data_IF_379452114765
#
_entry.id   IF_379452114765
#
_cell.length_a   1.000
_cell.length_b   1.000
_cell.length_c   1.000
_cell.angle_alpha   90.00
_cell.angle_beta   90.00
_cell.angle_gamma   90.00
#
_symmetry.space_group_name_H-M   'P 1'
#
loop_
_entity.id
_entity.type
_entity.pdbx_description
1 polymer ?
#
# COMPACT_ATOMS: atom_id res chain seq x y z
N UNK A 1 20.21 14.57 0.56
CA UNK A 1 19.90 13.72 0.59
C UNK A 1 18.93 12.53 1.48
N UNK A 2 18.53 13.01 2.33
CA UNK A 2 17.00 12.74 2.75
C UNK A 2 16.19 13.16 2.42
N UNK A 3 15.58 14.25 1.72
CA UNK A 3 14.53 14.32 0.97
C UNK A 3 14.29 13.57 -0.28
N UNK A 4 15.30 13.51 -0.77
CA UNK A 4 15.60 12.69 -2.21
C UNK A 4 15.10 10.85 -1.72
N UNK A 5 15.68 10.42 -0.36
CA UNK A 5 15.35 8.95 -0.20
C UNK A 5 14.07 8.91 0.17
N UNK A 6 13.25 9.74 1.24
CA UNK A 6 11.81 10.15 1.66
C UNK A 6 11.03 10.04 0.06
N UNK A 7 10.94 11.19 -0.45
CA UNK A 7 10.61 11.23 -1.83
C UNK A 7 10.96 10.01 -2.73
N UNK A 8 11.77 9.06 -3.16
CA UNK A 8 11.81 8.25 -3.44
C UNK A 8 11.29 6.88 -3.00
N UNK A 9 11.26 6.90 -1.83
CA UNK A 9 10.51 5.80 -0.97
C UNK A 9 8.85 6.12 -0.95
N UNK A 10 8.35 7.12 -0.68
CA UNK A 10 6.81 7.62 -1.09
C UNK A 10 6.30 7.02 -2.10
N UNK A 11 6.81 7.82 -3.70
CA UNK A 11 6.65 7.22 -4.66
C UNK A 11 6.99 5.31 -5.08
N UNK A 12 8.21 4.76 -4.69
CA UNK A 12 8.04 3.55 -4.32
C UNK A 12 6.90 2.98 -3.54
N UNK A 13 6.17 3.31 -2.60
CA UNK A 13 5.04 2.99 -1.66
C UNK A 13 3.96 2.82 -2.51
N UNK A 14 3.48 4.02 -3.13
CA UNK A 14 2.71 4.15 -4.40
C UNK A 14 2.79 3.14 -5.50
N UNK A 15 3.89 3.05 -6.33
CA UNK A 15 4.33 2.05 -7.31
C UNK A 15 3.52 0.52 -6.63
N UNK A 16 4.10 -0.08 -5.48
CA UNK A 16 3.92 -0.71 -4.44
C UNK A 16 2.14 -1.15 -4.54
N UNK A 17 1.56 -0.53 -4.04
CA UNK A 17 0.07 -0.51 -3.80
C UNK A 17 -0.24 -0.12 -5.04
N UNK A 18 -0.36 0.47 -6.33
CA UNK A 18 -0.50 0.37 -7.38
C UNK A 18 -0.49 -1.70 -7.97
N UNK A 19 0.71 -2.18 -8.20
CA UNK A 19 0.82 -3.11 -8.70
C UNK A 19 0.16 -4.69 -7.43
N UNK A 20 -0.08 -4.16 -6.22
CA UNK A 20 -0.73 -4.86 -5.29
C UNK A 20 -2.40 -4.69 -6.08
N UNK A 21 -2.85 -3.62 -6.25
CA UNK A 21 -4.11 -3.59 -6.73
C UNK A 21 -4.09 -4.32 -8.09
N UNK A 22 -3.39 -3.93 -8.87
CA UNK A 22 -3.28 -4.55 -10.43
C UNK A 22 -3.02 -5.94 -9.97
N UNK A 23 -2.64 -6.96 -9.16
CA UNK A 23 -1.90 -8.42 -8.85
C UNK A 23 -3.42 -8.74 -8.42
N UNK A 24 -4.20 -7.83 -7.42
CA UNK A 24 -5.60 -8.27 -6.96
C UNK A 24 -6.64 -8.58 -8.41
N UNK A 25 -6.72 -7.74 -9.08
CA UNK A 25 -7.62 -7.74 -10.27
C UNK A 25 -7.14 -8.71 -11.42
N UNK A 26 -6.06 -8.75 -11.52
CA UNK A 26 -5.57 -9.91 -12.01
C UNK A 26 -5.74 -11.30 -11.97
N UNK A 27 -5.79 -11.16 -10.45
CA UNK A 27 -5.95 -13.18 -9.66
C UNK A 27 -7.48 -13.09 -9.59
N UNK A 28 -8.48 -12.15 -10.16
CA UNK A 28 -10.31 -12.20 -9.50
C UNK A 28 -9.83 -12.65 -11.26
N UNK A 29 -9.36 -12.13 -12.47
CA UNK A 29 -9.64 -12.31 -13.57
C UNK A 29 -9.33 -13.81 -13.63
N UNK A 30 -8.27 -14.53 -13.45
CA UNK A 30 -7.75 -15.17 -13.63
C UNK A 30 -8.52 -16.77 -12.43
N UNK A 31 -8.96 -16.37 -11.85
CA UNK A 31 -10.11 -17.16 -10.84
C UNK A 31 -11.37 -17.29 -11.58
N UNK A 32 -11.59 -16.33 -12.11
CA UNK A 32 -12.70 -16.40 -13.14
C UNK A 32 -12.99 -17.20 -14.56
N UNK A 33 -12.13 -16.81 -14.97
CA UNK A 33 -11.43 -17.74 -16.43
C UNK A 33 -11.01 -19.07 -16.21
N UNK A 34 -10.88 -19.32 -15.01
CA UNK A 34 -10.50 -20.97 -14.98
C UNK A 34 -11.54 -22.06 -14.72
N UNK A 35 -11.09 -22.79 -15.75
CA UNK A 35 -11.87 -24.06 -16.01
C UNK A 35 -12.18 -24.35 -14.50
N UNK A 36 -13.16 -25.36 -14.25
CA UNK A 36 -14.18 -26.22 -13.22
C UNK A 36 -13.00 -27.07 -12.70
N UNK A 37 -13.28 -27.53 -11.87
CA UNK A 37 -14.23 -27.23 -10.40
C UNK A 37 -13.45 -25.98 -10.04
N UNK A 38 -12.43 -25.50 -10.30
CA UNK A 38 -11.61 -24.17 -9.36
C UNK A 38 -11.87 -23.02 -10.08
N UNK A 39 -12.49 -22.84 -10.41
CA UNK A 39 -13.09 -21.23 -11.44
C UNK A 39 -14.17 -21.21 -11.26
N UNK A 40 -14.56 -20.06 -11.78
CA UNK A 40 -15.97 -19.42 -11.87
C UNK A 40 -16.10 -18.01 -10.71
N UNK A 41 -17.12 -17.59 -10.84
CA UNK A 41 -17.78 -16.88 -10.03
C UNK A 41 -17.64 -16.89 -8.40
N UNK A 42 -17.44 -18.16 -7.32
CA UNK A 42 -17.53 -18.00 -6.40
C UNK A 42 -16.25 -17.85 -6.03
N UNK A 43 -15.30 -18.62 -6.84
CA UNK A 43 -13.68 -18.71 -6.89
C UNK A 43 -13.09 -16.90 -6.77
N UNK A 44 -13.36 -16.37 -7.43
CA UNK A 44 -13.00 -15.34 -8.14
C UNK A 44 -13.52 -13.84 -7.00
N UNK A 45 -15.14 -14.13 -6.37
CA UNK A 45 -15.21 -13.04 -5.54
C UNK A 45 -14.32 -13.39 -4.21
N UNK A 46 -13.95 -14.88 -3.86
CA UNK A 46 -12.92 -15.09 -2.93
C UNK A 46 -11.93 -14.26 -3.18
N UNK A 47 -11.19 -14.38 -4.15
CA UNK A 47 -9.97 -13.93 -4.64
C UNK A 47 -9.98 -12.55 -4.24
N UNK A 48 -11.13 -11.68 -4.74
CA UNK A 48 -11.66 -10.34 -5.40
C UNK A 48 -11.52 -9.57 -3.38
N UNK A 49 -12.10 -10.56 -2.63
CA UNK A 49 -12.60 -9.99 -0.84
C UNK A 49 -11.06 -10.08 -0.50
N UNK A 50 -10.41 -11.10 -0.40
CA UNK A 50 -9.90 -11.64 0.73
C UNK A 50 -8.02 -11.22 0.25
N UNK A 51 -8.06 -10.75 -1.34
CA UNK A 51 -6.77 -9.75 -2.33
C UNK A 51 -7.41 -8.31 -1.54
N UNK A 52 -8.07 -7.78 -1.40
CA UNK A 52 -8.78 -6.43 -1.66
C UNK A 52 -7.99 -5.71 -0.37
N UNK A 53 -8.65 -7.05 1.04
CA UNK A 53 -8.39 -6.61 2.18
C UNK A 53 -6.99 -6.64 2.31
N UNK A 54 -6.57 -7.95 1.79
CA UNK A 54 -4.66 -7.77 2.04
C UNK A 54 -3.82 -6.42 1.03
N UNK A 55 -4.60 -5.78 0.13
CA UNK A 55 -4.05 -4.92 -0.33
C UNK A 55 -4.03 -3.82 0.29
N UNK A 56 -5.87 -3.41 1.40
CA UNK A 56 -5.78 -2.48 1.90
C UNK A 56 -4.97 -2.52 3.43
N UNK A 57 -4.37 -3.61 4.01
CA UNK A 57 -3.54 -3.80 4.99
C UNK A 57 -1.99 -3.79 4.77
N UNK A 58 -2.23 -4.11 3.48
CA UNK A 58 -0.18 -4.06 3.53
C UNK A 58 0.09 -2.50 2.61
N UNK A 59 -0.78 -2.02 2.07
CA UNK A 59 -0.32 -0.45 1.54
C UNK A 59 -0.91 -0.06 2.65
N UNK A 60 -2.02 0.28 3.43
CA UNK A 60 -1.98 1.41 4.45
C UNK A 60 -0.82 0.88 5.98
N UNK A 61 -0.07 -0.24 6.09
CA UNK A 61 0.89 -0.25 6.37
C UNK A 61 2.25 0.71 6.20
N UNK A 62 2.21 0.32 5.07
CA UNK A 62 3.38 1.29 4.09
C UNK A 62 3.15 2.43 4.64
N UNK A 63 1.70 3.12 4.15
CA UNK A 63 1.37 4.35 4.27
C UNK A 63 1.66 4.91 5.86
N UNK A 64 1.10 4.47 6.43
CA UNK A 64 1.42 4.46 7.55
C UNK A 64 2.90 4.52 8.29
N UNK A 65 3.94 3.60 8.00
CA UNK A 65 5.20 4.03 8.58
C UNK A 65 6.10 5.34 7.99
N UNK A 66 5.08 5.77 6.45
CA UNK A 66 5.18 7.24 6.16
C UNK A 66 4.79 8.37 6.39
N UNK A 67 3.79 7.84 7.15
CA UNK A 67 2.66 8.83 7.89
C UNK A 67 3.77 9.44 9.48
N UNK A 68 4.45 8.32 9.92
CA UNK A 68 5.07 8.08 11.14
C UNK A 68 6.17 8.75 11.21
N UNK A 69 7.17 8.67 9.62
CA UNK A 69 8.17 9.53 9.77
C UNK A 69 8.12 10.97 9.74
N UNK A 70 6.83 11.34 8.73
CA UNK A 70 6.51 13.02 8.91
C UNK A 70 6.04 13.30 9.80
N UNK A 71 5.65 12.66 10.80
CA UNK A 71 5.05 13.24 11.95
C UNK A 71 6.07 13.39 12.87
N UNK A 72 7.10 12.85 13.19
CA UNK A 72 8.43 12.62 13.61
C UNK A 72 8.95 13.96 13.38
N UNK A 73 9.43 14.66 12.09
CA UNK A 73 9.95 15.27 11.21
C UNK A 73 9.23 16.32 11.91
N UNK A 74 8.20 16.50 11.58
CA UNK A 74 7.70 18.23 11.79
C UNK A 74 7.44 18.18 13.25
N UNK A 75 7.71 17.21 14.67
CA UNK A 75 7.83 17.26 15.83
C UNK A 75 8.92 17.29 16.17
N UNK A 76 10.02 16.97 15.47
CA UNK A 76 11.43 17.66 15.50
C UNK A 76 11.61 19.08 15.21
N UNK A 77 11.20 19.63 14.13
CA UNK A 77 10.89 20.63 13.55
C UNK A 77 10.56 21.94 14.52
N UNK A 78 9.21 21.48 14.95
CA UNK A 78 8.54 22.54 15.75
C UNK A 78 8.98 22.68 17.52
N UNK A 79 9.69 21.76 17.90
CA UNK A 79 10.89 21.77 19.18
C UNK A 79 12.20 22.28 18.69
N UNK A 80 12.70 22.88 17.37
CA UNK A 80 13.90 23.17 17.27
C UNK A 80 13.82 24.60 17.22
N UNK A 81 12.08 25.06 16.64
CA UNK A 81 12.07 26.36 16.42
C UNK A 81 11.19 27.15 17.99
N UNK A 82 10.72 26.03 18.92
CA UNK A 82 10.63 26.68 20.36
C UNK A 82 12.18 26.91 21.16
N UNK A 83 12.74 26.18 20.73
CA UNK A 83 14.50 26.86 21.50
C UNK A 83 15.34 27.31 20.55
N UNK A 84 14.60 28.02 19.69
CA UNK A 84 15.40 29.12 19.07
C UNK A 84 14.60 30.44 19.63
N UNK A 85 13.06 30.17 20.12
CA UNK A 85 13.00 31.52 21.21
C UNK A 85 13.32 31.78 22.47
#
# INVERSE_FOLDING_TARGET
>A
MRDLFIGLFDKLVGVFVILLCIGVLAGTAGAFLAPAPNGGLLPALAVFVIGSIYAILMGGMMYLFLGVYHNTKRTAEAIEELARR
#
